data_IF_411653360367
#
_entry.id   IF_411653360367
#
_cell.length_a   1.000
_cell.length_b   1.000
_cell.length_c   1.000
_cell.angle_alpha   90.00
_cell.angle_beta   90.00
_cell.angle_gamma   90.00
#
_symmetry.space_group_name_H-M   'P 1'
#
loop_
_entity.id
_entity.type
_entity.pdbx_description
1 polymer ?
#
# COMPACT_ATOMS: atom_id res chain seq x y z
N UNK A 1 -8.88 11.62 1.50
CA UNK A 1 -8.49 12.77 0.28
C UNK A 1 -9.09 13.19 -0.78
N UNK A 2 -9.29 11.74 -1.85
CA UNK A 2 -10.12 11.82 -2.67
C UNK A 2 -11.27 12.57 -2.91
N UNK A 3 -12.38 13.05 -2.16
CA UNK A 3 -13.50 13.67 -1.80
C UNK A 3 -13.55 15.15 -1.84
N UNK A 4 -11.90 15.19 -0.81
CA UNK A 4 -11.67 16.34 -0.88
C UNK A 4 -11.32 17.72 -1.76
N UNK A 5 -10.20 17.13 -2.75
CA UNK A 5 -9.72 17.40 -4.10
C UNK A 5 -10.94 17.72 -4.78
N UNK A 6 -11.99 16.72 -5.11
CA UNK A 6 -12.56 17.14 -6.08
C UNK A 6 -14.03 18.19 -5.90
N UNK A 7 -14.04 18.10 -4.49
CA UNK A 7 -15.09 19.42 -4.15
C UNK A 7 -14.39 20.62 -4.34
N UNK A 8 -13.36 20.60 -3.94
CA UNK A 8 -12.45 22.09 -4.44
C UNK A 8 -12.50 22.09 -6.00
N UNK A 9 -12.07 21.33 -6.59
CA UNK A 9 -12.44 21.42 -7.87
C UNK A 9 -13.40 22.03 -8.40
N UNK A 10 -14.55 21.43 -8.10
CA UNK A 10 -15.72 22.19 -8.10
C UNK A 10 -16.35 23.07 -8.18
N UNK A 11 -15.93 23.96 -7.28
CA UNK A 11 -16.01 25.38 -7.02
C UNK A 11 -15.56 26.63 -7.79
N UNK A 12 -14.00 25.87 -8.56
CA UNK A 12 -13.36 26.99 -8.80
C UNK A 12 -12.42 26.80 -10.13
N UNK A 13 -12.41 25.56 -10.92
CA UNK A 13 -12.10 24.34 -12.12
C UNK A 13 -13.34 24.56 -13.28
N UNK A 14 -12.92 24.83 -14.39
CA UNK A 14 -13.72 24.17 -15.55
C UNK A 14 -14.20 22.84 -15.18
N UNK A 15 -15.70 22.94 -15.69
CA UNK A 15 -16.23 21.43 -15.48
C UNK A 15 -15.75 20.15 -15.97
N UNK A 16 -14.89 20.56 -17.31
CA UNK A 16 -14.04 19.71 -18.30
C UNK A 16 -12.84 19.09 -17.30
N UNK A 17 -11.97 19.72 -16.25
CA UNK A 17 -11.14 19.81 -16.16
C UNK A 17 -11.21 19.07 -14.61
N UNK A 18 -11.93 19.22 -13.69
CA UNK A 18 -13.25 18.62 -12.68
C UNK A 18 -13.40 17.41 -13.15
N UNK A 19 -13.83 17.02 -14.13
CA UNK A 19 -14.62 15.59 -14.79
C UNK A 19 -12.94 14.65 -14.93
N UNK A 20 -12.10 15.05 -15.88
CA UNK A 20 -10.65 14.34 -15.57
C UNK A 20 -10.31 14.24 -14.95
N UNK A 21 -10.57 15.29 -14.31
CA UNK A 21 -9.61 14.60 -12.57
C UNK A 21 -10.29 13.47 -11.65
N UNK A 22 -12.25 13.65 -11.16
CA UNK A 22 -12.46 12.66 -11.12
C UNK A 22 -12.47 11.56 -11.82
N UNK A 23 -12.57 11.39 -13.20
CA UNK A 23 -12.26 10.18 -14.08
C UNK A 23 -10.94 9.23 -13.43
N UNK A 24 -9.63 9.86 -13.72
CA UNK A 24 -8.46 9.32 -12.94
C UNK A 24 -8.41 8.94 -12.05
N UNK A 25 -8.87 9.77 -10.75
CA UNK A 25 -9.26 9.49 -9.55
C UNK A 25 -10.04 8.62 -9.19
N UNK A 26 -11.10 8.18 -9.81
CA UNK A 26 -12.04 6.81 -9.55
C UNK A 26 -11.29 5.64 -10.39
N UNK A 27 -10.48 5.61 -11.38
CA UNK A 27 -9.45 4.53 -12.10
C UNK A 27 -8.53 4.47 -11.02
N UNK A 28 -7.85 5.31 -10.59
CA UNK A 28 -7.19 5.12 -9.45
C UNK A 28 -7.11 4.22 -8.02
N UNK A 29 -8.38 4.74 -7.53
CA UNK A 29 -9.19 4.21 -6.21
C UNK A 29 -10.04 2.35 -6.98
N UNK A 30 -10.34 1.84 -7.95
CA UNK A 30 -10.56 0.82 -8.26
C UNK A 30 -9.44 0.14 -8.62
N UNK A 31 -8.35 0.49 -8.89
CA UNK A 31 -7.05 -0.21 -8.79
C UNK A 31 -6.64 -0.49 -7.89
N UNK A 32 -6.88 0.13 -6.41
CA UNK A 32 -6.55 0.10 -5.28
C UNK A 32 -7.25 -1.42 -4.57
N UNK A 33 -8.41 -1.74 -5.02
CA UNK A 33 -9.14 -2.74 -4.59
C UNK A 33 -8.38 -4.02 -4.77
N UNK A 34 -8.63 -4.70 -3.08
CA UNK A 34 -7.76 -5.49 -2.78
C UNK A 34 -8.71 -7.00 -2.99
N UNK A 35 -10.16 -6.90 -3.96
CA UNK A 35 -10.99 -7.98 -4.81
C UNK A 35 -12.03 -6.92 -5.85
N UNK A 36 -11.45 -7.74 -7.21
CA UNK A 36 -12.03 -7.01 -8.17
C UNK A 36 -13.69 -8.08 -9.17
N UNK A 37 -14.44 -7.65 -9.25
CA UNK A 37 -15.43 -8.11 -10.00
C UNK A 37 -15.55 -7.77 -11.31
N UNK A 38 -16.09 -8.58 -12.50
CA UNK A 38 -16.39 -8.51 -13.61
C UNK A 38 -17.07 -6.97 -13.98
N UNK A 39 -17.98 -6.06 -12.34
CA UNK A 39 -18.19 -4.83 -12.57
C UNK A 39 -17.73 -4.15 -12.13
N UNK A 40 -16.39 -4.15 -11.12
CA UNK A 40 -15.57 -3.58 -10.86
C UNK A 40 -14.14 -2.97 -11.97
N UNK A 41 -14.36 -3.74 -12.75
CA UNK A 41 -13.20 -4.12 -13.38
C UNK A 41 -13.79 -3.42 -15.12
N UNK A 42 -15.54 -2.85 -15.10
CA UNK A 42 -16.05 -2.65 -16.35
C UNK A 42 -15.95 -1.05 -15.98
N UNK A 43 -16.22 -0.91 -14.57
CA UNK A 43 -16.41 0.14 -14.28
C UNK A 43 -15.09 1.35 -14.20
N UNK A 44 -13.88 0.22 -13.94
CA UNK A 44 -12.43 0.60 -14.04
C UNK A 44 -12.11 1.08 -15.25
N UNK A 45 -12.58 0.24 -16.46
CA UNK A 45 -12.54 1.06 -18.09
C UNK A 45 -13.16 1.96 -18.37
N UNK A 46 -14.50 2.21 -17.77
CA UNK A 46 -15.38 3.22 -18.04
C UNK A 46 -14.50 4.73 -17.40
N UNK A 47 -13.78 4.61 -16.32
CA UNK A 47 -13.01 6.03 -15.58
C UNK A 47 -11.76 6.28 -16.53
N UNK A 48 -11.25 4.84 -16.82
CA UNK A 48 -10.15 5.31 -17.87
C UNK A 48 -10.77 5.80 -19.27
N UNK A 49 -11.78 5.54 -19.78
CA UNK A 49 -12.34 5.61 -21.29
C UNK A 49 -12.89 7.35 -20.85
N UNK A 50 -13.47 7.31 -19.82
CA UNK A 50 -13.54 8.63 -19.21
C UNK A 50 -13.10 9.59 -19.44
N UNK A 51 -11.74 9.45 -19.14
CA UNK A 51 -10.40 10.07 -18.56
C UNK A 51 -9.66 10.56 -19.82
N UNK A 52 -9.70 9.55 -20.95
CA UNK A 52 -9.13 9.16 -22.30
C UNK A 52 -10.20 10.25 -23.03
N UNK A 53 -11.68 10.58 -22.59
CA UNK A 53 -12.05 11.78 -23.55
C UNK A 53 -12.08 12.69 -23.47
N UNK A 54 -12.20 13.31 -22.16
CA UNK A 54 -11.38 14.67 -21.39
C UNK A 54 -10.07 15.64 -21.29
N UNK A 55 -8.92 14.49 -21.45
CA UNK A 55 -8.06 14.50 -20.60
C UNK A 55 -7.11 15.89 -22.29
N UNK A 56 -7.61 15.72 -23.71
CA UNK A 56 -7.47 17.04 -24.11
C UNK A 56 -7.14 18.51 -23.78
N UNK A 57 -8.35 18.58 -22.50
CA UNK A 57 -8.59 20.29 -21.82
C UNK A 57 -7.27 20.54 -21.24
N UNK A 58 -6.72 19.54 -20.89
CA UNK A 58 -5.09 20.25 -20.10
C UNK A 58 -4.27 20.24 -21.71
N UNK A 59 -4.39 19.81 -22.86
CA UNK A 59 -3.45 20.30 -24.06
C UNK A 59 -4.03 21.85 -24.00
N UNK A 60 -5.16 22.30 -24.32
CA UNK A 60 -5.90 23.44 -24.56
C UNK A 60 -5.49 24.15 -23.63
N UNK A 61 -5.23 24.16 -22.21
CA UNK A 61 -5.04 24.96 -21.28
C UNK A 61 -3.51 24.87 -21.33
N UNK A 62 -2.91 24.68 -22.27
CA UNK A 62 -1.57 24.40 -21.95
C UNK A 62 -0.57 23.94 -20.99
N UNK A 63 -1.61 23.67 -20.33
CA UNK A 63 -0.88 22.58 -18.87
C UNK A 63 0.40 21.92 -19.11
N UNK A 64 0.43 21.06 -21.35
CA UNK A 64 0.90 20.00 -21.07
C UNK A 64 0.94 20.09 -22.61
N UNK A 65 1.85 19.72 -23.43
CA UNK A 65 2.03 19.38 -24.66
C UNK A 65 1.27 17.94 -24.91
N UNK A 66 2.10 16.89 -24.44
CA UNK A 66 0.90 15.57 -24.95
C UNK A 66 0.98 14.65 -23.64
N UNK A 67 0.45 13.51 -23.80
CA UNK A 67 -0.01 12.50 -22.66
C UNK A 67 0.61 11.18 -22.79
N UNK A 68 1.91 11.13 -24.22
CA UNK A 68 2.91 9.97 -24.28
C UNK A 68 3.80 9.86 -22.96
N UNK A 69 3.60 9.48 -21.85
CA UNK A 69 4.02 9.35 -20.73
C UNK A 69 3.68 7.62 -20.15
N UNK A 70 4.87 7.05 -20.31
CA UNK A 70 5.05 5.62 -19.92
C UNK A 70 4.05 5.25 -18.46
N UNK A 71 3.92 6.30 -17.80
CA UNK A 71 2.59 5.97 -16.84
C UNK A 71 1.33 6.09 -17.06
N UNK A 72 1.05 6.71 -17.86
CA UNK A 72 0.07 7.19 -18.75
C UNK A 72 -0.29 5.91 -19.68
N UNK A 73 0.44 5.78 -20.30
CA UNK A 73 0.46 4.08 -21.06
C UNK A 73 0.64 3.14 -20.61
N UNK A 74 0.56 3.19 -19.13
CA UNK A 74 0.64 1.79 -18.12
C UNK A 74 -0.94 1.54 -17.83
N UNK A 75 -1.13 2.55 -17.30
CA UNK A 75 -2.66 2.41 -17.05
C UNK A 75 -3.76 1.88 -17.99
N UNK A 76 -3.75 1.27 -19.47
CA UNK A 76 -3.91 0.93 -20.77
C UNK A 76 -3.71 -0.57 -20.37
N UNK A 77 -2.97 -1.04 -19.13
CA UNK A 77 -2.52 -2.44 -19.14
C UNK A 77 -3.24 -3.03 -18.06
N UNK A 78 -3.90 -2.11 -16.98
CA UNK A 78 -4.18 -2.43 -15.54
C UNK A 78 -4.79 -4.08 -16.02
N UNK A 79 -6.13 -3.49 -16.73
CA UNK A 79 -6.98 -4.25 -16.50
C UNK A 79 -7.01 -5.68 -16.77
N UNK A 80 -6.27 -5.88 -17.92
CA UNK A 80 -5.53 -7.08 -18.38
C UNK A 80 -4.34 -7.82 -17.17
N UNK A 81 -3.35 -7.13 -16.88
CA UNK A 81 -2.95 -6.97 -15.98
C UNK A 81 -3.73 -8.03 -14.71
N UNK A 82 -4.23 -7.08 -14.48
CA UNK A 82 -5.69 -7.40 -12.76
C UNK A 82 -6.04 -8.83 -13.54
N UNK A 83 -6.95 -9.24 -14.57
CA UNK A 83 -7.38 -10.54 -15.12
C UNK A 83 -6.10 -11.84 -15.38
N UNK A 84 -5.19 -11.22 -15.66
CA UNK A 84 -3.98 -12.25 -15.49
C UNK A 84 -3.44 -12.71 -14.46
N UNK A 85 -2.96 -11.52 -13.65
CA UNK A 85 -2.02 -12.07 -12.29
C UNK A 85 -2.59 -11.39 -11.31
N UNK A 86 -3.87 -11.07 -11.48
CA UNK A 86 -4.53 -10.65 -10.10
C UNK A 86 -4.72 -9.25 -9.32
N UNK A 87 -5.04 -8.79 -8.35
CA UNK A 87 -5.15 -7.71 -7.57
C UNK A 87 -3.77 -6.92 -7.41
N UNK A 88 -3.79 -5.51 -7.86
CA UNK A 88 -2.19 -4.79 -7.79
C UNK A 88 -1.52 -4.55 -6.41
N UNK A 89 -2.33 -5.13 -5.17
CA UNK A 89 -1.15 -5.04 -4.32
C UNK A 89 -0.24 -5.77 -3.75
N UNK A 90 -0.50 -7.49 -4.32
CA UNK A 90 0.66 -8.14 -4.56
C UNK A 90 2.14 -8.06 -5.30
N UNK A 91 2.17 -6.69 -6.16
CA UNK A 91 2.70 -6.05 -6.95
C UNK A 91 3.38 -5.05 -6.06
N UNK A 92 2.98 -4.20 -5.59
CA UNK A 92 3.78 -2.96 -4.80
C UNK A 92 5.35 -3.50 -4.51
N UNK A 93 6.00 -2.36 -4.26
CA UNK A 93 6.98 -2.13 -3.75
C UNK A 93 7.20 -1.74 -2.50
N UNK A 94 6.18 -1.23 -2.02
CA UNK A 94 6.37 -0.99 -0.71
C UNK A 94 7.20 -1.69 0.23
N UNK A 95 6.51 -2.78 0.48
CA UNK A 95 6.81 -4.03 1.61
C UNK A 95 8.51 -4.96 1.33
N UNK A 96 8.97 -4.51 -0.21
CA UNK A 96 10.61 -4.63 -0.39
C UNK A 96 11.37 -3.33 0.06
N UNK A 97 10.91 -2.32 -0.27
CA UNK A 97 11.47 -1.37 0.34
C UNK A 97 11.70 -0.71 1.50
N UNK A 98 10.60 -1.01 2.64
CA UNK A 98 10.34 -1.71 3.97
C UNK A 98 11.36 -2.17 4.72
N UNK A 99 11.56 -3.21 3.80
CA UNK A 99 12.65 -4.27 4.29
C UNK A 99 14.14 -4.04 4.00
N UNK A 100 14.16 -2.96 2.86
CA UNK A 100 15.29 -2.53 2.40
C UNK A 100 15.84 -1.48 2.80
N UNK A 101 14.68 -0.56 4.07
CA UNK A 101 15.35 0.51 4.94
C UNK A 101 15.33 -0.44 6.03
N UNK A 102 14.50 -1.54 6.35
CA UNK A 102 15.14 -1.91 7.98
C UNK A 102 16.33 -3.11 8.22
N UNK A 103 16.53 -3.44 6.82
CA UNK A 103 17.38 -4.90 7.15
C UNK A 103 18.58 -4.15 6.51
N UNK A 104 18.35 -3.39 5.56
CA UNK A 104 20.31 -3.33 4.78
C UNK A 104 20.23 -1.46 5.14
N UNK A 105 19.38 -0.58 5.25
CA UNK A 105 19.96 1.37 5.57
C UNK A 105 20.33 0.90 7.05
N UNK A 106 19.59 0.39 8.23
CA UNK A 106 19.55 0.45 9.24
C UNK A 106 20.94 -0.20 9.58
N UNK A 107 20.87 -1.50 9.43
CA UNK A 107 22.03 -2.62 9.44
C UNK A 107 23.34 -1.68 9.03
N UNK A 108 23.28 -1.11 7.82
CA UNK A 108 24.61 -0.30 7.50
C UNK A 108 24.97 0.25 7.99
N UNK A 109 23.89 1.68 8.56
CA UNK A 109 24.07 3.00 9.33
C UNK A 109 24.56 2.18 11.06
N UNK A 110 24.45 1.06 11.80
CA UNK A 110 24.86 0.72 12.60
C UNK A 110 26.13 -0.10 12.68
N UNK A 111 26.75 -0.29 11.65
CA UNK A 111 28.06 -0.72 11.17
C UNK A 111 29.88 0.22 11.17
N UNK A 112 30.38 0.03 11.53
CA UNK A 112 31.77 0.75 11.07
C UNK A 112 32.10 1.08 9.75
N UNK A 113 31.16 0.43 8.63
CA UNK A 113 31.59 0.55 7.34
C UNK A 113 32.79 -0.11 6.88
N UNK A 114 33.72 -0.94 7.22
CA UNK A 114 34.78 -1.26 7.32
C UNK A 114 33.74 -3.39 7.22
N UNK A 115 34.20 -4.00 5.98
CA UNK A 115 33.16 -5.45 6.13
C UNK A 115 32.15 -5.75 6.52
N UNK A 116 31.62 -4.74 5.89
CA UNK A 116 30.17 -4.04 6.53
C UNK A 116 29.19 -5.06 6.35
N UNK A 117 29.05 -6.40 5.57
CA UNK A 117 28.34 -7.78 5.32
C UNK A 117 28.16 -8.30 6.65
N UNK A 118 29.33 -8.72 6.71
CA UNK A 118 29.80 -9.44 8.55
C UNK A 118 29.20 -8.70 9.46
N UNK A 119 29.03 -7.78 9.29
CA UNK A 119 28.53 -6.73 10.77
C UNK A 119 26.87 -6.35 10.35
N UNK A 120 26.38 -6.56 9.29
CA UNK A 120 24.92 -6.27 8.65
C UNK A 120 24.41 -7.57 9.40
N UNK A 121 25.05 -8.64 8.68
CA UNK A 121 24.51 -9.97 9.07
C UNK A 121 24.10 -10.45 10.28
N UNK A 122 25.44 -9.69 11.13
CA UNK A 122 25.87 -9.76 13.00
C UNK A 122 24.46 -9.18 13.38
N UNK A 123 24.50 -7.71 12.85
CA UNK A 123 23.06 -6.83 13.63
C UNK A 123 21.93 -7.38 13.06
N UNK A 124 21.39 -8.03 12.33
CA UNK A 124 20.27 -8.78 11.83
C UNK A 124 20.10 -10.01 13.23
N UNK A 125 20.84 -10.90 12.98
CA UNK A 125 20.87 -11.88 14.22
C UNK A 125 20.59 -11.59 15.44
N UNK A 126 21.51 -10.11 16.34
CA UNK A 126 20.80 -9.91 17.37
C UNK A 126 19.45 -9.09 17.24
N UNK A 127 19.05 -8.29 16.34
CA UNK A 127 17.80 -7.94 16.09
C UNK A 127 17.10 -9.20 16.07
N UNK A 128 16.81 -10.28 15.67
CA UNK A 128 15.88 -11.49 15.94
C UNK A 128 16.30 -11.84 16.88
N UNK A 129 17.00 -11.89 17.51
CA UNK A 129 17.27 -12.65 18.47
C UNK A 129 16.52 -11.86 20.03
N UNK A 130 16.69 -10.68 20.10
CA UNK A 130 16.41 -9.62 20.80
C UNK A 130 14.83 -9.41 20.66
N UNK A 131 14.31 -9.34 19.19
CA UNK A 131 12.73 -9.57 19.00
C UNK A 131 11.84 -10.89 19.51
N UNK A 132 12.74 -11.90 19.26
CA UNK A 132 12.50 -13.27 19.77
C UNK A 132 12.21 -13.31 21.52
N UNK A 133 12.77 -12.79 22.57
CA UNK A 133 13.11 -12.57 23.38
C UNK A 133 12.01 -11.72 24.05
N UNK A 134 11.41 -10.66 23.03
CA UNK A 134 10.60 -9.66 23.54
C UNK A 134 9.50 -10.46 23.51
N UNK A 135 8.77 -11.26 22.65
CA UNK A 135 8.23 -12.14 22.38
C UNK A 135 7.82 -13.10 23.47
N UNK A 136 8.74 -13.55 24.33
CA UNK A 136 8.44 -14.58 25.18
C UNK A 136 8.50 -13.72 26.81
N UNK A 137 9.14 -12.62 26.76
CA UNK A 137 8.62 -11.70 27.99
C UNK A 137 7.38 -11.39 28.14
N UNK A 138 6.81 -10.59 26.79
CA UNK A 138 5.09 -10.57 26.67
C UNK A 138 4.51 -11.73 26.85
N UNK A 139 4.44 -13.23 26.17
CA UNK A 139 4.07 -14.33 26.77
C UNK A 139 3.82 -15.03 27.77
N UNK A 140 5.12 -14.59 28.67
CA UNK A 140 5.07 -14.89 30.07
C UNK A 140 4.36 -14.01 30.79
N UNK A 141 4.60 -12.96 30.83
CA UNK A 141 3.68 -12.31 31.44
C UNK A 141 2.27 -11.58 31.78
N UNK A 142 1.53 -12.59 29.98
CA UNK A 142 0.02 -12.55 29.81
C UNK A 142 -0.08 -13.61 30.72
N UNK A 143 0.61 -14.73 31.00
CA UNK A 143 0.66 -16.01 31.80
C UNK A 143 0.16 -16.23 33.06
N UNK A 144 0.41 -15.12 34.13
CA UNK A 144 0.51 -14.78 35.23
C UNK A 144 -1.22 -14.35 35.89
N UNK A 145 -1.81 -13.77 34.77
CA UNK A 145 -2.84 -13.54 35.29
C UNK A 145 -4.41 -14.03 35.17
N UNK A 146 -4.19 -15.93 34.91
CA UNK A 146 -4.97 -16.82 35.01
C UNK A 146 -5.36 -17.78 35.65
N UNK A 147 -4.20 -17.43 37.16
CA UNK A 147 -4.19 -18.64 37.92
C UNK A 147 -5.00 -18.02 39.29
N UNK A 148 -6.29 -17.56 39.22
CA UNK A 148 -6.97 -17.57 40.20
C UNK A 148 -8.09 -18.72 40.39
N UNK A 149 -7.93 -19.47 40.97
CA UNK A 149 -8.82 -20.11 42.30
C UNK A 149 -9.83 -21.52 41.75
N UNK A 150 -9.62 -22.72 41.46
CA UNK A 150 -10.30 -23.56 41.67
C UNK A 150 -9.56 -24.63 42.71
N UNK A 151 -9.38 -23.73 44.34
CA UNK A 151 -9.45 -24.76 45.46
C UNK A 151 -10.58 -25.24 45.70
N UNK A 152 -10.79 -27.38 45.97
CA UNK A 152 -11.77 -27.76 46.43
C UNK A 152 -12.22 -27.16 47.42
N UNK A 153 -13.80 -27.57 47.67
CA UNK A 153 -14.10 -27.78 49.21
C UNK A 153 -14.99 -29.27 48.73
N UNK A 154 -13.92 -30.28 48.70
CA UNK A 154 -14.88 -31.44 49.28
C UNK A 154 -15.41 -31.47 50.87
N UNK A 155 -16.61 -31.95 50.97
CA UNK A 155 -17.05 -32.29 52.54
C UNK A 155 -18.22 -33.59 52.56
N UNK A 156 -17.46 -34.71 52.26
CA UNK A 156 -17.61 -35.80 53.05
C UNK A 156 -19.39 -35.82 53.82
N UNK A 157 -20.14 -36.11 53.77
CA UNK A 157 -21.24 -36.86 54.70
C UNK A 157 -22.76 -36.92 54.36
#
# INVERSE_FOLDING_TARGET
MTRVFIAICAGCMDNHVTKAATCLLDFIYYAQYQRHTSETLALMQQALDGFHAVKGIFIQYLVRQHFNIPKFHSLLHYIDTIRALGTADGYNTESPEHLHIEYAKNAYRASNKRDYEIQMARWLQRQDAAARLALYIEWVGDGEGNEEDDDEEDYES
#
